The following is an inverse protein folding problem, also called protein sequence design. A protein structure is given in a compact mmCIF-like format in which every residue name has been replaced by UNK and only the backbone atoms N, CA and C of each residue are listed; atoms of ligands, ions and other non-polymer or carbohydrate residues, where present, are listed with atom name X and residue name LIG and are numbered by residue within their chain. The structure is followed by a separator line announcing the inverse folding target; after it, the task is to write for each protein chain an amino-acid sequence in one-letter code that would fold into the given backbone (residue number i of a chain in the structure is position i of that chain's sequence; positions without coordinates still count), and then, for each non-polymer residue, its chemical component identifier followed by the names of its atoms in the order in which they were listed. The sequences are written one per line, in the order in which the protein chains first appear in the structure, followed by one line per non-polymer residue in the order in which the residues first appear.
data_IF_131589911426
#
_entry.id   IF_131589911426
#
_cell.length_a   1.000
_cell.length_b   1.000
_cell.length_c   1.000
_cell.angle_alpha   90.00
_cell.angle_beta   90.00
_cell.angle_gamma   90.00
#
_symmetry.space_group_name_H-M   'P 1'
#
loop_
_entity.id
_entity.type
_entity.pdbx_description
1 polymer ?
#
# COMPACT_ATOMS: atom_id res chain seq x y z
N UNK A 1 9.68 9.48 -1.88
CA UNK A 1 8.64 8.74 -1.97
C UNK A 1 8.73 7.64 -2.81
N UNK A 2 10.66 7.23 -3.12
CA UNK A 2 10.55 6.37 -3.92
C UNK A 2 9.99 4.75 -3.82
N UNK A 3 10.44 4.79 -2.43
CA UNK A 3 9.58 2.90 -2.06
C UNK A 3 8.09 2.83 -2.67
N UNK A 4 7.42 3.82 -2.25
CA UNK A 4 5.70 4.17 -2.86
C UNK A 4 5.24 3.81 -4.08
N UNK A 5 6.45 4.89 -4.55
CA UNK A 5 6.09 4.64 -6.50
C UNK A 5 6.73 3.70 -6.73
N UNK A 6 7.79 2.83 -6.69
CA UNK A 6 7.79 1.35 -6.87
C UNK A 6 7.27 0.56 -6.76
N UNK A 7 7.14 0.44 -5.25
CA UNK A 7 5.58 -0.54 -4.83
C UNK A 7 4.51 -0.18 -5.85
N UNK A 8 3.89 0.83 -6.44
CA UNK A 8 2.73 1.24 -7.47
C UNK A 8 3.28 0.57 -8.44
N UNK A 9 4.70 0.70 -9.30
CA UNK A 9 4.74 0.19 -10.63
C UNK A 9 4.99 -1.48 -10.24
N UNK A 10 4.98 -1.88 -8.97
CA UNK A 10 5.03 -3.34 -9.40
C UNK A 10 3.78 -3.89 -8.93
N UNK A 11 3.02 -3.26 -8.45
CA UNK A 11 1.50 -3.46 -8.42
C UNK A 11 0.49 -3.51 -10.03
N UNK A 12 1.21 -2.15 -10.67
CA UNK A 12 0.52 -2.04 -12.33
C UNK A 12 1.29 -2.87 -13.20
N UNK A 13 2.35 -3.49 -12.94
CA UNK A 13 3.16 -4.88 -13.55
C UNK A 13 1.98 -5.95 -13.54
N UNK A 14 1.73 -6.47 -11.92
CA UNK A 14 0.81 -7.83 -11.37
C UNK A 14 -0.68 -7.12 -11.92
N UNK A 15 -0.49 -6.14 -12.61
CA UNK A 15 -2.40 -6.24 -12.79
C UNK A 15 -2.95 -5.83 -11.74
N UNK A 16 -2.84 -5.34 -10.45
CA UNK A 16 -3.49 -4.81 -9.31
C UNK A 16 -4.66 -3.91 -9.17
N UNK A 17 -5.64 -4.49 -9.27
CA UNK A 17 -7.03 -3.76 -8.98
C UNK A 17 -7.77 -3.05 -8.09
N UNK A 18 -7.12 -3.87 -6.83
CA UNK A 18 -8.14 -3.87 -5.58
C UNK A 18 -6.90 -3.11 -4.88
N UNK A 19 -8.49 -2.40 -3.34
CA UNK A 19 -7.53 -1.83 -2.47
C UNK A 19 -6.31 -2.77 -1.91
N UNK A 20 -5.29 -2.20 -1.45
CA UNK A 20 -3.76 -2.47 -1.42
C UNK A 20 -3.58 -2.78 0.39
N UNK A 21 -3.09 -3.40 0.78
CA UNK A 21 -3.06 -3.85 2.30
C UNK A 21 -1.72 -3.94 2.33
N UNK A 22 -1.24 -2.86 3.43
CA UNK A 22 -0.01 -3.21 3.94
C UNK A 22 0.23 -3.07 5.32
N UNK A 23 1.13 -4.38 5.32
CA UNK A 23 1.38 -5.01 6.87
C UNK A 23 2.97 -4.65 7.08
N UNK A 24 3.22 -4.98 8.40
CA UNK A 24 4.68 -4.33 9.13
C UNK A 24 5.03 -3.09 9.40
N UNK A 25 6.27 -2.72 9.65
CA UNK A 25 6.67 -1.60 9.98
C UNK A 25 6.46 -0.33 9.27
N UNK A 26 6.20 -0.80 7.81
CA UNK A 26 6.11 0.70 6.44
C UNK A 26 4.14 0.70 7.10
N UNK A 27 3.16 -0.09 7.16
CA UNK A 27 1.87 0.56 7.34
C UNK A 27 2.02 1.62 8.60
N UNK A 28 3.02 2.25 9.24
CA UNK A 28 2.58 3.33 10.29
C UNK A 28 3.26 4.42 9.61
N UNK A 29 4.24 4.45 8.39
CA UNK A 29 4.42 5.47 7.43
C UNK A 29 3.78 6.12 6.90
N UNK A 30 2.58 7.05 6.77
CA UNK A 30 1.90 8.31 6.67
C UNK A 30 2.12 8.71 5.02
N UNK A 31 3.58 9.05 5.18
CA UNK A 31 4.19 9.72 3.76
C UNK A 31 4.11 8.23 2.58
N UNK A 32 4.50 7.06 3.45
CA UNK A 32 4.60 6.08 2.22
C UNK A 32 3.11 5.40 2.23
N UNK A 33 2.38 5.65 2.93
CA UNK A 33 0.51 4.93 2.70
C UNK A 33 -0.04 5.92 1.80
N UNK A 34 0.16 7.15 2.28
CA UNK A 34 -0.34 8.24 1.70
C UNK A 34 -0.05 8.46 -0.06
N UNK A 35 1.35 8.24 0.03
CA UNK A 35 1.45 8.44 -1.67
C UNK A 35 1.46 7.09 -2.27
N UNK A 36 1.10 5.85 -1.56
CA UNK A 36 0.96 4.66 -2.26
C UNK A 36 -0.77 4.60 -2.72
N UNK A 37 -1.56 5.59 -1.66
CA UNK A 37 -2.86 5.49 -2.60
C UNK A 37 -2.79 6.52 -3.17
N UNK A 38 -2.31 7.61 -3.41
CA UNK A 38 -2.27 8.42 -4.80
C UNK A 38 -1.48 7.90 -5.96
N UNK A 39 -0.48 7.56 -5.91
CA UNK A 39 -0.07 6.70 -7.52
C UNK A 39 -0.94 5.71 -7.85
N UNK A 40 -1.21 5.21 -7.09
CA UNK A 40 -1.97 3.78 -7.09
C UNK A 40 -3.77 4.42 -7.87
N UNK A 41 -3.91 5.32 -7.24
CA UNK A 41 -5.47 5.82 -7.00
C UNK A 41 -6.19 4.81 -6.53
N UNK A 42 -5.62 4.08 -5.53
CA UNK A 42 -6.62 3.20 -4.96
C UNK A 42 -6.57 3.56 -3.68
N UNK A 43 -8.02 2.88 -2.50
CA UNK A 43 -7.38 2.61 -0.80
C UNK A 43 -6.42 1.78 -0.25
N UNK A 44 -5.74 2.34 0.35
CA UNK A 44 -4.61 1.31 1.33
C UNK A 44 -4.90 1.04 2.96
N UNK A 45 -5.11 -0.18 2.87
CA UNK A 45 -5.19 -0.84 4.16
C UNK A 45 -4.20 -1.00 5.01
N UNK A 46 -3.67 -0.11 5.89
CA UNK A 46 -2.65 -0.63 7.05
C UNK A 46 -2.30 -0.82 8.12
N UNK A 47 -2.15 -2.10 8.14
CA UNK A 47 -2.21 -2.94 8.89
C UNK A 47 -1.17 -2.88 9.98
N UNK A 48 -0.76 -2.63 11.59
CA UNK A 48 0.26 -2.60 11.85
C UNK A 48 0.36 -3.98 12.73
N UNK A 49 -0.20 -4.97 12.41
CA UNK A 49 0.25 -6.46 12.46
C UNK A 49 1.50 -7.10 11.88
N UNK A 50 2.44 -7.71 12.60
CA UNK A 50 3.68 -8.38 11.82
C UNK A 50 2.94 -9.90 11.96
N UNK A 51 1.83 -10.15 12.05
CA UNK A 51 1.34 -11.61 12.29
C UNK A 51 0.74 -11.97 11.08
N UNK A 52 0.10 -11.67 10.30
CA UNK A 52 -0.49 -12.00 9.50
C UNK A 52 -0.08 -13.18 9.07
N UNK A 53 0.95 -13.82 8.80
CA UNK A 53 0.97 -15.21 8.65
C UNK A 53 0.68 -16.21 9.81
N UNK A 54 1.01 -16.21 10.86
CA UNK A 54 0.47 -17.04 12.12
C UNK A 54 -0.87 -16.74 11.97
N UNK A 55 -1.93 -15.32 11.75
CA UNK A 55 -2.85 -15.42 11.94
C UNK A 55 -3.56 -16.68 10.76
N UNK A 56 -3.08 -16.37 9.22
CA UNK A 56 -3.41 -16.98 8.57
C UNK A 56 -3.26 -18.99 9.05
N UNK A 57 -2.29 -18.93 9.74
CA UNK A 57 -2.06 -20.84 10.02
C UNK A 57 -2.90 -20.90 10.72
N UNK A 58 -2.95 -19.88 12.26
CA UNK A 58 -4.29 -20.42 13.10
C UNK A 58 -5.56 -20.46 12.46
N UNK A 59 -6.11 -19.87 11.74
CA UNK A 59 -6.83 -20.09 10.76
C UNK A 59 -7.41 -20.99 9.96
N UNK A 60 -6.41 -21.81 9.26
CA UNK A 60 -6.22 -22.82 8.69
C UNK A 60 -6.44 -23.99 9.76
N UNK A 61 -5.73 -23.84 11.07
CA UNK A 61 -6.00 -24.87 11.95
C UNK A 61 -6.74 -24.84 12.67
N UNK A 62 -7.74 -23.92 13.11
CA UNK A 62 -9.30 -23.68 13.43
C UNK A 62 -10.16 -22.37 13.03
N UNK A 63 -11.44 -23.28 13.53
CA UNK A 63 -12.40 -22.12 12.50
C UNK A 63 -13.18 -21.12 13.43
N UNK A 64 -11.80 -20.69 14.50
CA UNK A 64 -12.08 -19.66 15.55
C UNK A 64 -11.65 -18.34 15.08
N UNK A 65 -12.02 -17.57 14.73
CA UNK A 65 -11.73 -15.73 14.08
C UNK A 65 -10.99 -15.27 15.16
N UNK A 66 -9.73 -15.07 14.44
CA UNK A 66 -8.60 -14.57 15.41
C UNK A 66 -8.77 -12.81 15.64
N UNK A 67 -8.63 -12.22 16.90
CA UNK A 67 -9.52 -10.56 17.03
C UNK A 67 -8.10 -10.04 16.24
N UNK A 68 -9.01 -8.89 15.12
CA UNK A 68 -8.19 -8.13 14.61
C UNK A 68 -7.52 -7.14 15.07
N UNK A 69 -6.29 -7.14 14.52
CA UNK A 69 -5.14 -6.14 14.74
C UNK A 69 -6.22 -4.62 14.12
N UNK A 70 -5.29 -3.58 15.05
CA UNK A 70 -5.88 -1.78 14.31
C UNK A 70 -5.47 -2.01 13.16
N UNK A 71 -6.23 -1.56 12.26
CA UNK A 71 -6.25 -1.58 10.41
C UNK A 71 -6.75 0.50 10.78
N UNK A 72 -5.76 0.71 9.58
CA UNK A 72 -6.53 2.43 9.42
C UNK A 72 -6.43 2.51 8.05
N UNK A 73 -7.48 2.77 7.20
CA UNK A 73 -7.96 2.76 5.98
C UNK A 73 -7.48 4.28 5.12
N UNK A 74 -6.79 4.43 4.59
CA UNK A 74 -6.17 5.72 3.81
C UNK A 74 -6.73 5.35 2.20
N UNK A 75 -7.38 6.58 2.22
CA UNK A 75 -8.20 6.90 1.04
C UNK A 75 -7.35 7.67 0.25
N UNK A 76 -7.40 7.46 -1.30
CA UNK A 76 -6.59 7.93 -2.14
C UNK A 76 -6.56 9.15 -2.43
N UNK A 77 -5.07 10.22 -1.94
CA UNK A 77 -5.18 11.77 -1.71
C UNK A 77 -5.97 12.58 -2.97
N UNK A 78 -6.83 13.63 -2.83
CA UNK A 78 -7.32 14.62 -3.54
C UNK A 78 -6.59 15.77 -4.43
N UNK A 79 -5.52 16.04 -2.88
CA UNK A 79 -4.19 17.33 -3.15
C UNK A 79 -3.85 17.00 -4.49
N UNK A 80 -3.87 17.94 -5.64
CA UNK A 80 -3.28 18.10 -6.71
C UNK A 80 -1.31 17.97 -6.76
N UNK A 81 -0.79 18.51 -5.47
CA UNK A 81 0.68 18.11 -5.52
C UNK A 81 1.28 16.34 -5.47
N UNK A 82 0.31 15.88 -4.81
CA UNK A 82 0.80 14.36 -5.09
C UNK A 82 0.88 13.89 -6.30
N UNK A 83 -0.31 14.26 -7.32
CA UNK A 83 -0.44 13.89 -8.62
C UNK A 83 0.60 13.97 -9.37
N UNK A 84 1.31 15.57 -9.23
CA UNK A 84 2.18 16.03 -9.82
C UNK A 84 3.17 15.70 -9.47
N UNK A 85 3.38 15.03 -8.14
CA UNK A 85 4.91 14.46 -7.87
C UNK A 85 4.83 12.86 -8.61
N UNK A 86 3.96 12.24 -8.63
CA UNK A 86 3.98 11.06 -8.93
C UNK A 86 4.39 11.07 -11.00
N UNK A 87 3.40 11.87 -11.38
CA UNK A 87 3.93 12.51 -13.09
C UNK A 87 5.28 12.75 -13.24
N UNK A 88 5.91 13.13 -12.31
CA UNK A 88 7.32 14.24 -12.39
C UNK A 88 7.97 12.77 -12.16
N UNK A 89 8.09 12.28 -11.41
CA UNK A 89 8.95 10.95 -11.05
C UNK A 89 8.87 10.21 -12.39
N UNK A 90 7.34 9.66 -12.82
CA UNK A 90 7.45 8.93 -13.74
C UNK A 90 8.44 9.87 -15.04
N UNK A 91 8.18 10.61 -15.67
CA UNK A 91 8.91 11.19 -16.53
C UNK A 91 10.11 11.34 -16.39
N UNK A 92 10.66 11.63 -15.19
CA UNK A 92 12.39 11.41 -14.95
C UNK A 92 12.85 10.11 -14.74
N UNK A 93 12.26 9.27 -14.83
CA UNK A 93 12.16 7.43 -14.90
C UNK A 93 12.70 6.75 -16.42
N UNK A 94 11.45 7.70 -17.13
CA UNK A 94 11.68 7.08 -18.66
C UNK A 94 12.23 8.13 -19.73
N UNK A 95 12.76 9.09 -19.14
CA UNK A 95 13.82 9.69 -19.51
C UNK A 95 15.54 9.65 -19.61
N UNK A 96 15.24 8.41 -18.52
CA UNK A 96 16.76 7.98 -18.28
C UNK A 96 17.01 6.40 -19.26
N UNK A 97 15.86 5.96 -19.57
CA UNK A 97 15.67 4.69 -20.89
C UNK A 97 16.08 5.17 -21.97
#
# INVERSE_FOLDING_TARGET
FYLALMTAACLELIGGDGPTTVEGPFARNRLFTGMLAAATGRTVIASEAATGTSIGAALLASKETPAHSKVETIEPQTDPIWAAYVTGWRGAVEARD
#
